data_IF_071600040659
#
_entry.id   IF_071600040659
#
_cell.length_a   1.000
_cell.length_b   1.000
_cell.length_c   1.000
_cell.angle_alpha   90.00
_cell.angle_beta   90.00
_cell.angle_gamma   90.00
#
_symmetry.space_group_name_H-M   'P 1'
#
loop_
_entity.id
_entity.type
_entity.pdbx_description
1 polymer ?
#
# COMPACT_ATOMS: atom_id res chain seq x y z
N UNK A 1 9.96 -12.65 19.41
CA UNK A 1 10.17 -11.28 19.84
C UNK A 1 8.91 -10.54 19.67
N UNK A 2 8.33 -9.76 20.33
CA UNK A 2 7.23 -8.78 19.68
C UNK A 2 7.89 -7.94 19.35
N UNK A 3 7.30 -7.31 17.87
CA UNK A 3 8.15 -5.81 17.14
C UNK A 3 7.31 -4.52 17.91
N UNK A 4 8.46 -3.95 18.48
CA UNK A 4 8.06 -2.96 19.43
C UNK A 4 8.66 -2.05 18.23
N UNK A 5 8.21 -0.64 18.12
CA UNK A 5 8.46 0.74 17.17
C UNK A 5 8.64 1.33 18.22
N UNK A 6 9.41 2.25 18.25
CA UNK A 6 9.12 3.29 19.51
C UNK A 6 9.00 4.74 19.24
N UNK A 7 8.97 4.66 18.10
CA UNK A 7 8.34 6.19 17.03
C UNK A 7 6.99 5.67 16.28
N UNK A 8 6.18 4.54 16.00
CA UNK A 8 4.90 4.71 15.37
C UNK A 8 3.77 5.27 16.22
N UNK A 9 3.87 6.46 16.15
CA UNK A 9 2.15 7.06 16.01
C UNK A 9 1.30 6.49 15.90
N UNK A 10 0.43 5.52 16.29
CA UNK A 10 -1.04 5.55 16.54
C UNK A 10 -2.29 6.81 15.54
N UNK A 11 -2.45 5.91 14.56
CA UNK A 11 -4.05 7.19 13.84
C UNK A 11 -4.92 6.18 13.99
N UNK A 12 -6.28 6.94 14.41
CA UNK A 12 -7.38 6.99 14.86
C UNK A 12 -8.49 7.80 13.73
N UNK A 13 -9.72 6.95 13.26
CA UNK A 13 -10.67 7.75 12.95
C UNK A 13 -11.77 8.50 13.82
N UNK A 14 -12.70 9.00 13.60
CA UNK A 14 -13.50 9.50 14.51
C UNK A 14 -14.69 8.64 14.99
N UNK A 15 -14.58 7.09 14.44
CA UNK A 15 -15.17 6.54 14.97
C UNK A 15 -14.36 5.57 16.47
N UNK A 16 -13.15 6.07 16.22
CA UNK A 16 -12.35 5.24 17.14
C UNK A 16 -11.49 4.05 16.23
N UNK A 17 -11.78 4.32 14.92
CA UNK A 17 -10.82 2.51 14.38
C UNK A 17 -9.90 3.14 14.36
N UNK A 18 -8.78 2.26 14.67
CA UNK A 18 -7.24 2.12 14.51
C UNK A 18 -6.66 2.39 12.68
N UNK A 19 -6.37 3.19 12.58
CA UNK A 19 -6.09 3.14 10.39
C UNK A 19 -5.03 2.50 10.18
N UNK A 20 -5.66 1.96 9.35
CA UNK A 20 -4.32 0.60 8.75
C UNK A 20 -4.07 0.86 7.40
N UNK A 21 -3.56 0.11 6.96
CA UNK A 21 -2.47 -0.15 5.25
C UNK A 21 -2.04 -1.20 5.44
N UNK A 22 -2.88 -2.05 4.22
CA UNK A 22 -2.09 -2.96 3.78
C UNK A 22 -1.88 -2.95 2.29
N UNK A 23 -1.18 -4.54 1.76
CA UNK A 23 -1.09 -4.22 0.56
C UNK A 23 -1.27 -6.14 0.09
N UNK A 24 -2.21 -6.78 -0.96
CA UNK A 24 -1.80 -7.60 -2.00
C UNK A 24 -0.49 -7.45 -2.49
N UNK A 25 0.43 -8.11 -2.14
CA UNK A 25 1.64 -7.99 -3.02
C UNK A 25 1.71 -9.16 -3.90
N UNK A 26 1.37 -9.22 -5.37
CA UNK A 26 1.53 -10.22 -6.41
C UNK A 26 2.98 -10.20 -7.17
N UNK A 27 3.47 -11.41 -7.64
CA UNK A 27 4.50 -11.65 -8.15
C UNK A 27 4.65 -10.95 -9.77
N UNK A 28 2.70 -11.15 -10.17
CA UNK A 28 3.06 -10.49 -11.39
C UNK A 28 1.66 -10.08 -11.83
N UNK A 29 1.16 -8.95 -12.72
CA UNK A 29 -0.27 -8.62 -13.32
C UNK A 29 -1.50 -9.84 -13.13
N UNK A 30 -0.94 -11.24 -13.55
CA UNK A 30 -1.45 -11.94 -13.44
C UNK A 30 -1.95 -12.38 -11.93
N UNK A 31 -1.83 -11.31 -10.96
CA UNK A 31 -2.55 -11.64 -9.51
C UNK A 31 -2.51 -13.18 -9.04
N UNK A 32 -2.19 -14.24 -9.30
CA UNK A 32 -2.26 -15.76 -9.07
C UNK A 32 -1.27 -16.31 -8.23
N UNK A 33 -0.33 -15.77 -7.65
CA UNK A 33 0.62 -15.88 -6.51
C UNK A 33 0.83 -14.53 -5.56
N UNK A 34 0.46 -14.38 -4.61
CA UNK A 34 0.57 -13.40 -3.42
C UNK A 34 1.70 -13.58 -2.37
N UNK A 35 2.64 -12.29 -1.86
CA UNK A 35 3.21 -12.58 -0.74
C UNK A 35 2.81 -12.17 0.85
N UNK A 36 2.93 -13.30 1.33
CA UNK A 36 2.67 -13.59 2.78
C UNK A 36 4.06 -13.52 3.82
N UNK A 37 3.86 -13.06 4.70
CA UNK A 37 5.04 -12.80 5.85
C UNK A 37 4.34 -13.70 7.29
N UNK A 38 5.08 -13.88 7.75
CA UNK A 38 5.44 -14.56 9.28
C UNK A 38 4.63 -13.54 9.98
N UNK A 39 4.19 -14.05 11.08
CA UNK A 39 3.10 -12.80 11.90
C UNK A 39 4.69 -13.02 13.05
N UNK A 40 4.31 -11.93 13.86
CA UNK A 40 5.43 -11.40 14.64
C UNK A 40 4.97 -12.26 15.87
N UNK A 41 3.61 -12.39 16.10
CA UNK A 41 3.06 -13.05 17.58
C UNK A 41 3.25 -14.21 17.31
N UNK A 42 3.18 -15.09 16.25
CA UNK A 42 3.09 -16.19 16.47
C UNK A 42 3.85 -16.72 14.77
N UNK A 43 5.11 -16.76 15.20
CA UNK A 43 5.89 -17.23 13.80
C UNK A 43 5.53 -18.34 12.74
N UNK A 44 5.20 -19.36 13.33
CA UNK A 44 4.26 -20.15 12.74
C UNK A 44 3.30 -19.62 11.20
N UNK A 45 2.73 -18.67 11.67
CA UNK A 45 1.21 -18.27 11.18
C UNK A 45 1.96 -17.15 10.47
N UNK A 46 0.66 -17.25 8.92
CA UNK A 46 0.84 -16.15 8.31
C UNK A 46 0.11 -15.16 7.95
N UNK A 47 0.49 -13.79 7.60
CA UNK A 47 0.04 -12.95 7.42
C UNK A 47 -0.13 -11.49 6.31
N UNK A 48 -0.88 -11.35 5.84
CA UNK A 48 -0.72 -9.89 4.87
C UNK A 48 -0.19 -9.09 4.94
N UNK A 49 1.24 -8.61 4.67
CA UNK A 49 1.98 -7.67 5.50
C UNK A 49 1.08 -6.28 5.02
N UNK A 50 1.13 -5.36 6.80
CA UNK A 50 0.74 -4.37 6.71
C UNK A 50 0.40 -3.58 8.30
N UNK A 51 0.55 -2.35 8.49
CA UNK A 51 0.30 -2.09 9.94
C UNK A 51 -0.41 -0.70 9.59
N UNK A 52 0.33 0.60 10.78
CA UNK A 52 -0.49 1.59 11.37
C UNK A 52 -0.30 2.86 10.59
N UNK A 53 -1.43 3.61 9.79
CA UNK A 53 -0.95 4.88 9.50
C UNK A 53 -0.21 5.78 10.32
N UNK A 54 0.47 6.25 9.81
CA UNK A 54 1.61 6.96 10.86
C UNK A 54 0.46 8.52 10.28
N UNK A 55 0.64 9.93 11.63
CA UNK A 55 0.16 10.80 11.18
C UNK A 55 0.26 11.92 10.09
N UNK A 56 -0.66 12.30 9.42
CA UNK A 56 -0.40 12.95 8.03
C UNK A 56 -0.04 12.16 6.60
N UNK A 57 -0.12 10.62 7.05
CA UNK A 57 0.33 9.58 5.87
C UNK A 57 -0.98 9.43 5.33
N UNK A 58 -0.88 9.38 3.53
CA UNK A 58 -2.08 9.24 3.13
C UNK A 58 -2.00 7.66 3.00
N UNK A 59 -2.93 6.93 2.84
CA UNK A 59 -3.24 5.34 2.93
C UNK A 59 -2.40 4.30 1.97
N UNK A 60 -1.98 5.47 0.87
CA UNK A 60 -1.48 4.42 -0.18
C UNK A 60 0.29 4.50 0.24
N UNK A 61 0.57 5.67 0.89
CA UNK A 61 2.10 5.79 1.26
C UNK A 61 2.35 4.89 2.17
N UNK A 62 1.29 4.61 3.64
CA UNK A 62 1.48 3.73 4.34
C UNK A 62 2.05 2.23 3.86
N UNK A 63 0.65 1.86 2.80
CA UNK A 63 0.73 0.59 2.50
C UNK A 63 2.22 0.53 1.83
N UNK A 64 2.27 1.13 0.89
CA UNK A 64 4.11 1.12 0.34
C UNK A 64 5.22 1.32 1.51
N UNK A 65 5.27 1.67 2.56
CA UNK A 65 5.98 1.59 3.85
C UNK A 65 5.83 0.54 4.57
N UNK A 66 4.94 0.03 4.97
CA UNK A 66 4.48 -1.37 5.46
C UNK A 66 5.40 -2.63 4.72
N UNK A 67 4.57 -2.51 3.64
CA UNK A 67 5.06 -3.42 2.52
C UNK A 67 6.94 -3.83 2.86
N UNK A 68 7.31 -2.64 2.50
CA UNK A 68 8.66 -2.33 2.23
C UNK A 68 9.22 -3.22 3.98
N UNK A 69 8.60 -2.44 4.85
CA UNK A 69 9.67 -2.46 6.61
C UNK A 69 8.97 -3.97 6.44
N UNK A 70 7.83 -4.25 6.22
CA UNK A 70 7.41 -6.44 6.40
C UNK A 70 7.71 -7.15 6.07
N UNK A 71 7.77 -6.91 4.44
CA UNK A 71 7.76 -7.85 3.60
C UNK A 71 9.57 -7.81 2.52
N UNK A 72 10.13 -6.51 2.68
CA UNK A 72 11.01 -6.84 1.98
C UNK A 72 11.28 -6.31 0.76
N UNK A 73 10.05 -5.53 0.11
CA UNK A 73 9.30 -5.69 -1.66
C UNK A 73 9.24 -4.07 -1.69
N UNK A 74 9.57 -3.75 -2.93
CA UNK A 74 9.36 -2.64 -3.76
C UNK A 74 8.25 -3.03 -4.98
N UNK A 75 7.22 -2.15 -5.37
CA UNK A 75 6.77 -2.27 -6.55
C UNK A 75 5.71 -1.48 -7.03
N UNK A 76 4.66 -1.54 -8.02
CA UNK A 76 3.72 -0.44 -8.74
C UNK A 76 2.70 -0.97 -7.89
N UNK A 77 2.11 0.20 -6.89
CA UNK A 77 0.76 0.36 -6.22
C UNK A 77 0.02 0.59 -7.52
N UNK A 78 -0.80 -0.59 -7.21
CA UNK A 78 -2.09 -0.63 -8.27
C UNK A 78 -3.52 0.13 -7.41
N UNK A 79 -4.64 -0.61 -7.49
CA UNK A 79 -5.49 -0.18 -7.76
C UNK A 79 -6.01 -0.44 -5.72
N UNK A 80 -7.05 0.84 -4.85
CA UNK A 80 -7.49 0.34 -4.12
C UNK A 80 -8.68 -0.90 -3.55
N UNK A 81 -8.09 -1.68 -3.39
CA UNK A 81 -9.26 -3.01 -3.01
C UNK A 81 -10.66 -2.72 -2.41
N UNK A 82 -10.36 -2.64 -1.51
CA UNK A 82 -11.44 -2.20 -0.33
C UNK A 82 -10.81 -1.61 0.51
N UNK A 83 -11.54 -0.45 2.04
CA UNK A 83 -11.51 -0.87 3.21
C UNK A 83 -12.18 -1.90 3.74
N UNK A 84 -11.89 -2.34 5.17
CA UNK A 84 -12.10 -3.90 5.50
C UNK A 84 -11.91 -3.38 7.15
N UNK A 85 -12.79 -3.93 7.73
CA UNK A 85 -13.32 -3.49 9.27
C UNK A 85 -13.57 -5.41 9.98
N UNK A 86 -12.04 -4.36 10.91
CA UNK A 86 -12.03 -6.16 12.01
C UNK A 86 -12.94 -5.17 13.58
N UNK A 87 -13.95 -5.65 13.96
CA UNK A 87 -14.92 -5.21 14.78
C UNK A 87 -14.52 -6.17 16.24
N UNK A 88 -14.31 -6.83 16.02
CA UNK A 88 -14.45 -7.96 17.19
C UNK A 88 -13.68 -7.62 18.70
N UNK A 89 -12.17 -7.20 18.32
CA UNK A 89 -11.12 -7.13 19.37
C UNK A 89 -10.52 -5.32 19.58
N UNK A 90 -10.40 -5.20 18.38
CA UNK A 90 -9.20 -4.15 18.04
C UNK A 90 -9.58 -3.07 17.47
N UNK A 91 -10.77 -2.93 16.88
CA UNK A 91 -11.28 -1.96 16.30
C UNK A 91 -10.60 -1.20 14.88
N UNK A 92 -10.41 -2.33 14.20
CA UNK A 92 -9.23 -1.48 12.87
C UNK A 92 -9.56 -1.27 11.77
N UNK A 93 -9.51 -0.68 11.01
CA UNK A 93 -10.29 0.13 9.82
C UNK A 93 -8.49 -0.09 8.56
N UNK A 94 -8.80 -1.47 7.43
CA UNK A 94 -7.64 -1.25 6.98
C UNK A 94 -8.11 -1.05 5.63
N UNK A 95 -7.02 -0.10 4.69
CA UNK A 95 -7.06 0.15 3.50
C UNK A 95 -6.29 -0.73 2.71
N UNK A 96 -6.34 -1.35 1.92
CA UNK A 96 -5.97 -2.77 1.75
C UNK A 96 -5.81 -2.37 0.07
N UNK A 97 -4.67 -2.47 -0.56
CA UNK A 97 -3.87 -2.01 -1.97
C UNK A 97 -3.73 -3.68 -2.70
N UNK A 98 -3.87 -3.32 -3.67
CA UNK A 98 -3.34 -4.40 -4.80
C UNK A 98 -1.48 -3.75 -4.96
N UNK A 99 -0.67 -4.41 -5.14
CA UNK A 99 0.80 -4.22 -5.61
C UNK A 99 1.58 -5.47 -6.58
N UNK A 100 2.39 -4.64 -7.43
CA UNK A 100 3.02 -5.30 -8.45
C UNK A 100 3.74 -5.56 -7.93
N UNK A 101 4.63 -6.49 -7.07
CA UNK A 101 6.21 -6.68 -6.99
C UNK A 101 7.38 -6.62 -8.25
N UNK A 102 7.92 -5.47 -8.14
CA UNK A 102 9.28 -5.27 -9.26
C UNK A 102 10.47 -5.23 -8.38
N UNK A 103 10.85 -5.33 -7.16
CA UNK A 103 12.09 -5.77 -6.25
C UNK A 103 11.79 -6.00 -5.26
N UNK A 104 12.74 -7.21 -4.77
CA UNK A 104 12.88 -8.27 -3.57
C UNK A 104 13.94 -8.47 -3.67
N UNK A 105 14.07 -7.32 -1.92
CA UNK A 105 15.15 -7.27 -0.87
C UNK A 105 15.90 -8.57 -0.42
N UNK A 106 16.88 -8.93 -0.24
CA UNK A 106 17.41 -9.80 0.35
C UNK A 106 17.38 -9.80 1.87
N UNK A 107 18.18 -8.78 2.43
CA UNK A 107 17.75 -8.06 4.20
C UNK A 107 16.69 -7.10 3.80
N UNK A 108 15.86 -6.97 5.11
CA UNK A 108 14.88 -5.98 5.14
C UNK A 108 14.82 -5.90 6.36
N UNK A 109 13.95 -4.88 7.03
CA UNK A 109 13.70 -4.30 8.24
C UNK A 109 13.46 -5.79 9.69
N UNK A 110 12.42 -5.77 8.99
CA UNK A 110 11.99 -6.79 10.06
C UNK A 110 12.50 -8.37 9.86
N UNK A 111 12.76 -8.58 9.05
CA UNK A 111 13.42 -9.81 8.41
C UNK A 111 15.04 -9.82 9.60
N UNK A 112 15.42 -8.77 9.54
CA UNK A 112 16.60 -8.01 10.41
C UNK A 112 16.71 -8.20 11.96
N UNK A 113 15.45 -7.39 12.27
CA UNK A 113 15.11 -7.20 13.51
C UNK A 113 14.36 -8.30 14.33
N UNK A 114 13.09 -9.01 13.43
CA UNK A 114 12.50 -9.46 14.78
C UNK A 114 12.62 -11.13 13.99
N UNK A 115 13.20 -11.35 13.00
CA UNK A 115 13.18 -12.46 12.29
C UNK A 115 12.02 -13.33 11.20
N UNK A 116 11.41 -12.13 10.72
CA UNK A 116 10.25 -11.77 9.84
C UNK A 116 10.50 -13.35 8.78
N UNK A 117 9.69 -13.65 8.24
CA UNK A 117 9.82 -14.76 6.89
C UNK A 117 8.75 -14.04 6.03
N UNK A 118 9.31 -14.71 4.88
CA UNK A 118 8.31 -13.89 3.60
C UNK A 118 8.13 -15.77 2.64
N UNK A 119 6.76 -15.89 1.89
CA UNK A 119 7.02 -16.69 1.48
C UNK A 119 5.92 -16.32 0.23
N UNK A 120 5.88 -16.95 -1.29
CA UNK A 120 4.74 -16.74 -2.42
C UNK A 120 3.97 -18.34 -1.81
N UNK A 121 2.59 -17.53 -2.17
CA UNK A 121 1.73 -18.58 -2.52
C UNK A 121 0.13 -18.20 -2.80
N UNK A 122 0.24 -19.61 -3.88
CA UNK A 122 -1.01 -19.19 -4.42
C UNK A 122 -1.99 -18.58 -3.60
N UNK A 123 -2.87 -18.28 -4.81
CA UNK A 123 -4.11 -17.09 -4.32
C UNK A 123 -4.75 -18.13 -3.13
N UNK A 124 -5.24 -19.64 -4.00
CA UNK A 124 -5.92 -20.45 -2.71
C UNK A 124 -5.41 -20.94 -1.86
N UNK A 125 -4.10 -21.46 -2.06
CA UNK A 125 -3.28 -21.97 -0.98
C UNK A 125 -3.06 -20.57 0.35
N UNK A 126 -3.08 -19.34 -0.45
CA UNK A 126 -3.11 -17.70 0.59
C UNK A 126 -4.48 -17.91 1.65
N UNK A 127 -5.91 -18.29 1.09
CA UNK A 127 -6.48 -18.71 1.62
C UNK A 127 -6.77 -19.43 2.81
N UNK A 128 -6.65 -20.73 2.59
CA UNK A 128 -6.95 -21.19 3.52
C UNK A 128 -5.70 -21.15 4.66
N UNK A 129 -4.58 -20.71 4.72
CA UNK A 129 -3.54 -20.70 5.68
C UNK A 129 -3.97 -19.53 6.67
N UNK A 130 -4.29 -18.40 5.97
CA UNK A 130 -5.15 -17.30 6.65
C UNK A 130 -6.56 -17.42 7.50
N UNK A 131 -7.47 -18.32 6.84
CA UNK A 131 -8.49 -18.13 7.26
C UNK A 131 -8.75 -19.01 8.55
N UNK A 132 -7.59 -19.55 8.95
CA UNK A 132 -7.86 -20.43 10.54
C UNK A 132 -7.82 -19.70 11.88
N UNK A 133 -6.60 -18.15 11.17
CA UNK A 133 -6.23 -17.39 12.41
C UNK A 133 -6.03 -16.07 11.88
N UNK A 134 -6.22 -15.56 11.04
CA UNK A 134 -6.63 -14.13 10.38
C UNK A 134 -7.53 -14.27 9.17
N UNK A 135 -9.08 -14.11 9.08
CA UNK A 135 -9.93 -14.67 8.47
C UNK A 135 -10.26 -13.81 7.73
N UNK A 136 -10.27 -12.12 8.56
CA UNK A 136 -9.83 -10.95 7.52
C UNK A 136 -9.16 -10.86 6.78
N UNK A 137 -8.16 -11.16 6.84
CA UNK A 137 -6.85 -11.23 5.54
C UNK A 137 -7.63 -12.47 4.87
N UNK A 138 -8.09 -13.26 5.04
CA UNK A 138 -8.48 -14.05 4.09
C UNK A 138 -9.59 -13.58 2.95
N UNK A 139 -10.54 -12.94 3.59
CA UNK A 139 -11.76 -11.98 3.36
C UNK A 139 -11.07 -11.26 1.83
N UNK A 140 -9.73 -10.24 2.23
CA UNK A 140 -9.33 -9.65 1.24
C UNK A 140 -9.02 -10.42 -0.05
N UNK A 141 -8.28 -11.89 -0.33
CA UNK A 141 -8.39 -12.27 -1.33
C UNK A 141 -9.91 -13.26 -1.86
N UNK A 142 -10.60 -13.17 -1.12
CA UNK A 142 -12.01 -13.67 -1.35
C UNK A 142 -12.52 -12.82 -2.37
N UNK A 143 -12.46 -11.30 -1.79
CA UNK A 143 -12.86 -10.14 -2.45
C UNK A 143 -12.28 -9.80 -4.16
N UNK A 144 -10.99 -10.23 -3.79
CA UNK A 144 -10.09 -10.38 -5.14
C UNK A 144 -10.36 -11.07 -6.26
N UNK A 145 -11.29 -12.00 -5.70
CA UNK A 145 -11.63 -13.24 -6.77
C UNK A 145 -12.87 -12.62 -7.35
N UNK A 146 -13.69 -12.59 -6.21
CA UNK A 146 -14.80 -11.63 -7.07
C UNK A 146 -15.35 -10.99 -8.10
N UNK A 147 -13.74 -9.81 -8.20
CA UNK A 147 -13.60 -9.16 -8.88
C UNK A 147 -13.10 -9.62 -10.11
N UNK A 148 -12.65 -10.64 -10.27
CA UNK A 148 -11.88 -10.91 -11.78
C UNK A 148 -13.01 -12.09 -12.21
N UNK A 149 -14.03 -12.31 -11.57
CA UNK A 149 -15.01 -13.18 -12.29
C UNK A 149 -15.43 -12.15 -13.98
N UNK A 150 -15.61 -12.67 -15.07
CA UNK A 150 -16.13 -12.52 -16.35
C UNK A 150 -17.78 -12.10 -16.02
N UNK A 151 -18.29 -11.53 -15.39
CA UNK A 151 -19.75 -10.84 -15.79
C UNK A 151 -20.35 -11.49 -17.11
N UNK A 152 -20.69 -12.67 -17.33
CA UNK A 152 -21.73 -12.98 -18.33
C UNK A 152 -22.73 -12.82 -17.56
N UNK A 153 -23.88 -12.00 -18.60
CA UNK A 153 -25.03 -11.99 -18.83
C UNK A 153 -26.40 -11.13 -17.98
N UNK A 154 -26.57 -10.22 -19.18
CA UNK A 154 -27.68 -9.54 -18.90
C UNK A 154 -28.63 -9.33 -17.36
N UNK A 155 -28.82 -7.74 -16.74
CA UNK A 155 -30.03 -8.02 -16.31
C UNK A 155 -30.39 -6.35 -16.46
N UNK A 156 -31.58 -6.51 -17.44
CA UNK A 156 -32.22 -5.68 -18.11
C UNK A 156 -32.62 -4.65 -16.94
N UNK A 157 -32.08 -3.05 -17.11
CA UNK A 157 -32.77 -2.02 -16.22
C UNK A 157 -33.81 -1.82 -16.67
N UNK A 158 -35.24 -1.33 -16.11
CA UNK A 158 -36.54 -1.05 -15.97
C UNK A 158 -36.30 0.67 -16.18
N UNK A 159 -36.22 1.67 -17.19
CA UNK A 159 -37.20 2.86 -17.55
C UNK A 159 -38.02 3.11 -16.85
N UNK A 160 -38.05 4.58 -16.66
CA UNK A 160 -39.11 5.48 -16.36
C UNK A 160 -38.90 6.33 -15.06
N UNK A 161 -39.52 7.82 -14.96
CA UNK A 161 -39.33 8.38 -16.60
C UNK A 161 -38.90 10.44 -15.80
N UNK A 162 -38.82 10.66 -17.09
CA UNK A 162 -37.99 12.29 -17.09
C UNK A 162 -38.90 13.51 -16.05
N UNK A 163 -37.93 13.78 -15.54
CA UNK A 163 -38.85 15.53 -14.81
C UNK A 163 -37.47 16.47 -14.92
N UNK A 164 -37.54 17.48 -15.56
CA UNK A 164 -36.72 18.65 -14.62
C UNK A 164 -35.43 19.11 -15.52
N UNK A 165 -35.13 19.78 -16.97
CA UNK A 165 -34.82 20.86 -17.28
C UNK A 165 -34.29 22.07 -16.10
N UNK A 166 -32.89 22.58 -16.04
CA UNK A 166 -33.03 23.72 -15.38
C UNK A 166 -31.12 24.16 -15.96
N UNK A 167 -31.32 24.73 -17.05
CA UNK A 167 -29.93 25.40 -17.60
C UNK A 167 -29.49 26.60 -16.64
N UNK A 168 -28.63 26.44 -16.04
CA UNK A 168 -27.38 27.28 -16.25
C UNK A 168 -26.20 27.47 -16.43
N UNK A 169 -25.44 28.72 -17.01
CA UNK A 169 -24.29 29.05 -17.97
C UNK A 169 -22.82 28.76 -17.31
N UNK A 170 -22.45 28.37 -17.91
CA UNK A 170 -20.66 28.41 -18.01
C UNK A 170 -20.43 30.15 -17.59
N UNK A 171 -19.35 30.41 -16.65
CA UNK A 171 -18.67 31.10 -16.71
C UNK A 171 -17.11 30.51 -16.70
N UNK A 172 -16.58 31.32 -18.12
CA UNK A 172 -14.93 31.16 -18.27
C UNK A 172 -14.10 32.38 -17.32
N UNK A 173 -13.26 31.63 -16.75
CA UNK A 173 -11.91 32.23 -16.37
C UNK A 173 -10.49 32.03 -16.35
N UNK A 174 -9.71 32.48 -17.57
CA UNK A 174 -8.52 31.86 -17.53
C UNK A 174 -7.30 32.56 -16.14
N UNK A 175 -6.63 31.86 -16.17
CA UNK A 175 -5.35 32.38 -15.34
C UNK A 175 -4.31 30.85 -14.99
N UNK A 176 -3.22 31.14 -15.84
CA UNK A 176 -1.64 30.12 -15.53
C UNK A 176 -1.18 30.62 -14.22
N UNK A 177 0.41 29.78 -14.22
CA UNK A 177 0.21 28.97 -13.53
C UNK A 177 1.26 29.38 -12.27
N UNK A 178 1.19 28.62 -10.73
CA UNK A 178 2.46 28.28 -9.74
C UNK A 178 3.20 27.30 -9.86
N UNK A 179 4.01 27.74 -10.26
CA UNK A 179 5.48 26.37 -9.86
C UNK A 179 5.55 26.11 -8.81
N UNK A 180 6.25 25.19 -8.52
CA UNK A 180 6.89 24.34 -7.53
C UNK A 180 7.04 24.33 -6.17
N UNK A 181 6.35 23.69 -4.79
CA UNK A 181 7.09 22.82 -3.94
C UNK A 181 6.18 21.71 -3.27
N UNK A 182 6.54 20.31 -3.25
CA UNK A 182 6.80 19.76 -1.64
C UNK A 182 7.08 18.70 -2.30
N UNK A 183 8.64 18.78 -2.22
CA UNK A 183 8.81 17.13 -1.76
C UNK A 183 8.96 16.73 -0.39
N UNK A 184 7.84 15.94 0.06
CA UNK A 184 7.96 15.19 1.07
C UNK A 184 8.98 14.86 2.22
N UNK A 185 9.03 15.38 3.60
CA UNK A 185 10.53 15.14 4.49
C UNK A 185 10.65 13.16 4.48
N UNK A 186 9.66 12.61 3.60
CA UNK A 186 10.05 11.18 3.52
C UNK A 186 11.50 11.57 2.33
N UNK A 187 11.57 11.91 1.35
CA UNK A 187 12.43 12.09 0.57
C UNK A 187 14.32 12.48 1.08
N UNK A 188 13.68 13.46 2.46
CA UNK A 188 14.98 14.35 2.67
C UNK A 188 15.80 13.05 3.82
N UNK A 189 14.99 11.95 4.04
CA UNK A 189 15.65 11.03 5.20
C UNK A 189 16.73 10.13 4.27
N UNK A 190 16.73 9.85 2.48
CA UNK A 190 17.52 9.06 1.93
C UNK A 190 18.82 10.23 1.64
N UNK A 191 19.34 10.90 2.28
CA UNK A 191 20.23 11.92 1.86
C UNK A 191 21.44 11.90 3.11
N UNK A 192 21.79 11.20 3.57
CA UNK A 192 22.83 11.17 4.50
C UNK A 192 23.23 9.71 4.30
N UNK A 193 25.40 9.70 4.42
CA UNK A 193 26.23 8.99 4.13
C UNK A 193 27.13 8.74 2.34
N UNK A 194 27.70 9.14 2.20
CA UNK A 194 29.15 9.13 1.41
C UNK A 194 28.87 10.33 0.13
N UNK A 195 29.96 10.58 -0.50
CA UNK A 195 29.98 11.83 -1.39
C UNK A 195 31.11 11.51 -2.95
N UNK A 196 30.31 11.85 -3.46
CA UNK A 196 31.02 12.22 -4.75
C UNK A 196 30.62 13.04 -5.75
N UNK A 197 30.93 14.08 -6.70
CA UNK A 197 29.94 14.97 -7.21
C UNK A 197 30.24 15.13 -8.39
N UNK A 198 29.14 15.27 -9.14
CA UNK A 198 29.19 14.91 -10.91
C UNK A 198 28.36 16.22 -11.59
N UNK A 199 29.40 16.44 -12.65
CA UNK A 199 27.95 18.01 -13.08
C UNK A 199 27.75 17.50 -14.34
N UNK A 200 25.93 17.59 -14.55
CA UNK A 200 25.34 17.81 -15.69
C UNK A 200 24.77 19.45 -16.39
N UNK A 201 25.01 19.07 -17.96
CA UNK A 201 24.08 20.64 -18.08
C UNK A 201 22.82 20.03 -19.09
N UNK A 202 21.68 20.46 -18.60
CA UNK A 202 20.61 20.09 -18.90
C UNK A 202 20.03 21.67 -19.25
N UNK A 203 19.15 22.12 -20.36
CA UNK A 203 18.63 23.64 -20.64
C UNK A 203 19.77 24.69 -20.16
N UNK A 204 21.29 24.90 -20.18
CA UNK A 204 21.77 26.18 -19.99
C UNK A 204 22.04 25.95 -18.93
N UNK A 205 21.32 25.34 -17.53
CA UNK A 205 21.70 25.17 -16.62
C UNK A 205 22.65 24.34 -15.86
N UNK A 206 23.42 24.69 -14.70
CA UNK A 206 25.00 23.93 -14.14
C UNK A 206 24.24 23.38 -12.78
N UNK A 207 23.91 22.01 -13.21
CA UNK A 207 23.41 21.67 -11.47
C UNK A 207 24.34 20.27 -10.80
N UNK A 208 24.44 20.71 -9.67
CA UNK A 208 25.49 19.95 -8.86
C UNK A 208 24.54 18.76 -8.16
N UNK A 209 24.91 17.58 -8.54
CA UNK A 209 24.53 16.27 -7.49
C UNK A 209 25.41 15.63 -7.19
N UNK A 210 24.95 15.51 -5.91
CA UNK A 210 26.34 14.36 -4.97
C UNK A 210 25.65 12.61 -5.29
N UNK A 211 26.98 12.25 -5.36
CA UNK A 211 26.82 10.52 -5.35
C UNK A 211 26.97 10.10 -4.35
N UNK A 212 26.04 8.95 -3.36
CA UNK A 212 26.61 8.07 -2.03
C UNK A 212 27.16 6.82 -2.58
N UNK A 213 28.09 6.64 -2.37
CA UNK A 213 28.51 5.18 -2.55
C UNK A 213 29.18 5.13 -1.51
N UNK A 214 28.96 3.50 -1.25
CA UNK A 214 29.38 2.57 -0.16
C UNK A 214 30.26 2.18 0.64
N UNK A 215 30.50 2.53 1.52
CA UNK A 215 31.39 1.81 2.54
C UNK A 215 30.79 0.45 3.43
#
# INVERSE_FOLDING_TARGET
MMKFKPNQTRTYDREGFKKRAACLCFRSEQEDEVLLVSSSRYPDQWIVPGGGMEPEEEPGGAAVREVYEEAGVKGKLGRLLGIFEQNQDRKHRTYVYVLTVTEILEDWEDSVNIGRKREWFKVEDAIKVLQCHKPVHAEYLEKLKLGCSPTNGNSTVPSLPDSNTLFVTAAQTSGLPSSVKMLSRAMLKLLNEHHKMYVYEIMGFQLLCYETRKV
#
